data_IF_273971539392
#
_entry.id   IF_273971539392
#
_cell.length_a   1.000
_cell.length_b   1.000
_cell.length_c   1.000
_cell.angle_alpha   90.00
_cell.angle_beta   90.00
_cell.angle_gamma   90.00
#
_symmetry.space_group_name_H-M   'P 1'
#
loop_
_entity.id
_entity.type
_entity.pdbx_description
1 polymer ?
#
# COMPACT_ATOMS: atom_id res chain seq x y z
N UNK A 1 -54.34 2.48 49.51
CA UNK A 1 -53.76 3.54 48.80
C UNK A 1 -52.47 3.18 48.04
N UNK A 2 -52.18 2.66 47.25
CA UNK A 2 -50.65 1.67 46.31
C UNK A 2 -50.04 2.94 45.66
N UNK A 3 -48.86 2.95 46.64
CA UNK A 3 -47.90 4.16 45.84
C UNK A 3 -47.20 3.20 44.32
N UNK A 4 -47.31 3.75 43.13
CA UNK A 4 -46.56 2.78 42.08
C UNK A 4 -45.10 3.67 42.14
N UNK A 5 -43.94 3.13 42.38
CA UNK A 5 -42.75 3.27 42.17
C UNK A 5 -42.46 3.20 40.56
N UNK A 6 -42.07 4.16 39.87
CA UNK A 6 -41.89 4.48 38.56
C UNK A 6 -40.14 4.20 38.45
N UNK A 7 -39.51 3.25 38.64
CA UNK A 7 -37.75 3.15 38.17
C UNK A 7 -37.55 3.69 36.85
N UNK A 8 -36.99 4.64 36.46
CA UNK A 8 -36.55 5.38 35.61
C UNK A 8 -34.91 4.62 35.02
N UNK A 9 -35.03 3.83 34.32
CA UNK A 9 -33.72 2.78 33.81
C UNK A 9 -33.26 3.70 32.59
N UNK A 10 -32.12 4.84 33.31
CA UNK A 10 -31.53 5.62 32.27
C UNK A 10 -30.26 4.95 31.48
N UNK A 11 -30.76 3.74 30.27
CA UNK A 11 -29.57 3.69 29.24
C UNK A 11 -29.11 4.50 28.82
N UNK A 12 -27.51 4.23 29.54
CA UNK A 12 -26.59 5.45 29.06
C UNK A 12 -25.70 4.34 27.96
N UNK A 13 -26.49 5.13 26.65
CA UNK A 13 -26.11 4.43 25.32
C UNK A 13 -24.41 4.86 25.19
N UNK A 14 -23.40 4.21 25.65
CA UNK A 14 -22.33 4.26 25.30
C UNK A 14 -22.17 4.48 23.40
N UNK A 15 -22.22 5.57 23.16
CA UNK A 15 -21.47 5.84 21.95
C UNK A 15 -20.12 5.34 21.56
N UNK A 16 -19.48 3.92 21.52
CA UNK A 16 -18.61 4.29 20.91
C UNK A 16 -17.89 4.94 19.61
N UNK A 17 -17.72 5.84 20.21
CA UNK A 17 -17.12 6.57 18.60
C UNK A 17 -15.99 5.67 17.96
N UNK A 18 -16.34 5.13 16.99
CA UNK A 18 -15.30 4.62 16.05
C UNK A 18 -14.06 5.46 15.74
N UNK A 19 -13.06 5.55 16.42
CA UNK A 19 -11.54 5.98 15.74
C UNK A 19 -11.65 5.14 14.79
N UNK A 20 -11.66 6.03 13.01
CA UNK A 20 -11.15 5.59 12.25
C UNK A 20 -9.59 5.28 12.26
N UNK A 21 -9.06 4.57 12.95
CA UNK A 21 -7.55 3.82 12.71
C UNK A 21 -7.19 4.07 11.25
N UNK A 22 -5.91 5.03 11.22
CA UNK A 22 -5.42 5.14 9.84
C UNK A 22 -4.70 4.02 9.20
N UNK A 23 -4.43 4.06 8.05
CA UNK A 23 -3.52 2.70 7.69
C UNK A 23 -2.35 2.15 8.20
N UNK A 24 -1.69 3.19 8.73
CA UNK A 24 -0.51 3.01 10.18
C UNK A 24 -1.07 1.88 11.15
N UNK A 25 -2.18 2.48 11.55
CA UNK A 25 -2.76 1.71 12.75
C UNK A 25 -3.06 0.15 12.16
N UNK A 26 -3.50 0.08 11.33
CA UNK A 26 -3.64 -1.39 10.88
C UNK A 26 -2.94 -1.91 10.76
N UNK A 27 -1.88 -1.48 9.41
CA UNK A 27 -0.39 -1.89 10.11
C UNK A 27 0.89 -2.57 10.81
N UNK A 28 0.29 -1.54 11.93
CA UNK A 28 0.78 -1.98 13.10
C UNK A 28 0.23 -2.85 13.63
N UNK A 29 -1.13 -2.78 13.86
CA UNK A 29 -1.81 -3.91 14.63
C UNK A 29 -1.76 -4.84 13.87
N UNK A 30 -1.85 -5.56 12.51
CA UNK A 30 -1.10 -6.45 12.03
C UNK A 30 0.27 -7.13 11.78
N UNK A 31 1.04 -6.37 12.37
CA UNK A 31 2.67 -7.24 12.54
C UNK A 31 3.23 -6.60 11.18
N UNK A 32 2.76 -6.61 10.06
CA UNK A 32 3.37 -6.53 8.84
C UNK A 32 2.64 -5.44 8.15
N UNK A 33 3.67 -5.10 6.83
CA UNK A 33 3.42 -4.17 5.69
C UNK A 33 3.28 -4.73 4.19
N UNK A 34 1.88 -4.80 3.57
CA UNK A 34 1.27 -5.07 2.46
C UNK A 34 1.85 -4.44 1.51
N UNK A 35 2.63 -4.77 0.67
CA UNK A 35 3.50 -3.81 -0.39
C UNK A 35 3.18 -4.65 -1.80
N UNK A 36 1.92 -3.82 -2.72
CA UNK A 36 2.23 -3.99 -3.93
C UNK A 36 3.73 -3.55 -4.44
N UNK A 37 3.88 -4.66 -5.77
CA UNK A 37 5.08 -4.80 -6.51
C UNK A 37 4.83 -5.04 -7.93
N UNK A 38 5.65 -4.82 -8.79
CA UNK A 38 5.72 -5.31 -10.45
C UNK A 38 5.27 -6.63 -10.03
N UNK A 39 4.47 -7.39 -11.06
CA UNK A 39 4.80 -9.33 -11.39
C UNK A 39 6.21 -9.18 -12.25
N UNK A 40 6.77 -8.64 -12.51
CA UNK A 40 8.34 -8.99 -13.34
C UNK A 40 9.03 -7.26 -14.09
N UNK A 41 9.02 -6.90 -13.16
CA UNK A 41 10.54 -5.62 -13.82
C UNK A 41 11.95 -5.91 -13.44
N UNK A 42 12.47 -6.18 -14.37
CA UNK A 42 13.94 -6.31 -13.82
C UNK A 42 14.56 -5.28 -13.10
N UNK A 43 15.29 -5.76 -12.15
CA UNK A 43 16.38 -4.68 -11.46
C UNK A 43 15.07 -3.53 -10.09
N UNK A 44 13.64 -3.83 -10.60
CA UNK A 44 12.95 -3.23 -9.49
C UNK A 44 12.13 -4.21 -8.47
N UNK A 45 11.39 -5.20 -9.73
CA UNK A 45 10.62 -6.05 -8.76
C UNK A 45 10.80 -7.42 -9.70
N UNK A 46 11.13 -8.22 -9.40
CA UNK A 46 11.39 -9.78 -9.35
C UNK A 46 11.59 -10.67 -8.51
N UNK A 47 11.20 -12.06 -8.98
CA UNK A 47 11.46 -13.42 -8.20
C UNK A 47 12.93 -13.84 -8.47
N UNK A 48 13.95 -14.30 -7.76
CA UNK A 48 15.26 -14.73 -8.17
C UNK A 48 15.29 -16.59 -8.43
N UNK A 49 16.22 -16.93 -8.13
CA UNK A 49 16.40 -18.67 -8.50
C UNK A 49 15.73 -19.02 -7.50
N UNK A 50 16.01 -18.40 -5.95
CA UNK A 50 15.34 -19.40 -4.89
C UNK A 50 14.19 -18.72 -4.76
N UNK A 51 13.15 -18.21 -5.11
CA UNK A 51 12.06 -18.00 -5.04
C UNK A 51 11.40 -16.60 -4.04
N UNK A 52 12.52 -15.78 -4.14
CA UNK A 52 12.63 -14.75 -3.00
C UNK A 52 12.45 -13.41 -4.11
N UNK A 53 11.93 -12.93 -3.49
CA UNK A 53 11.43 -11.03 -4.06
C UNK A 53 12.29 -10.12 -4.12
N UNK A 54 13.19 -9.23 -5.16
CA UNK A 54 14.67 -8.75 -5.07
C UNK A 54 13.99 -7.97 -5.86
N UNK A 55 14.63 -6.09 -5.65
CA UNK A 55 14.53 -5.49 -6.22
C UNK A 55 14.58 -4.36 -5.98
N UNK A 56 14.64 -2.79 -6.34
CA UNK A 56 14.82 -1.36 -5.63
C UNK A 56 13.65 -1.63 -5.45
N UNK A 57 12.10 -1.81 -5.85
CA UNK A 57 11.20 -1.18 -5.13
C UNK A 57 10.57 -2.32 -3.90
N UNK A 58 11.28 -3.84 -4.40
CA UNK A 58 11.26 -4.49 -3.16
C UNK A 58 11.89 -3.89 -1.88
N UNK A 59 13.19 -3.45 -2.19
CA UNK A 59 13.89 -2.92 -1.14
C UNK A 59 13.57 -1.77 -0.23
N UNK A 60 13.01 -0.69 -1.40
CA UNK A 60 11.66 0.37 -0.77
C UNK A 60 10.77 -0.15 0.33
N UNK A 61 10.23 -1.54 -0.06
CA UNK A 61 9.31 -1.79 0.91
C UNK A 61 10.09 -2.57 2.19
N UNK A 62 10.88 -3.11 2.12
CA UNK A 62 11.40 -3.73 3.27
C UNK A 62 12.09 -2.66 4.01
N UNK A 63 12.73 -1.23 3.40
CA UNK A 63 12.97 -0.33 4.16
C UNK A 63 11.56 0.44 5.11
N UNK A 64 10.78 0.60 4.40
CA UNK A 64 9.64 0.61 4.98
C UNK A 64 9.04 0.19 6.47
N UNK A 65 8.81 -1.30 6.59
CA UNK A 65 9.22 -2.18 7.11
C UNK A 65 9.89 -1.78 8.03
N UNK A 66 10.86 -1.83 8.17
CA UNK A 66 12.23 -1.67 8.86
C UNK A 66 11.93 -0.20 10.09
N UNK A 67 11.51 0.74 8.95
CA UNK A 67 10.67 2.04 9.38
C UNK A 67 9.91 1.92 10.57
N UNK A 68 8.71 0.87 10.12
CA UNK A 68 7.58 0.69 11.19
C UNK A 68 7.55 0.19 12.69
N UNK A 69 8.54 -1.53 11.97
CA UNK A 69 8.58 -2.13 12.88
C UNK A 69 9.58 -2.73 13.53
N UNK A 70 11.19 -1.74 13.12
CA UNK A 70 12.59 -2.57 13.44
C UNK A 70 13.16 -3.53 12.86
N UNK A 71 12.20 -4.18 11.85
CA UNK A 71 12.58 -5.47 11.27
C UNK A 71 11.83 -5.28 9.67
N UNK A 72 13.02 -5.56 8.39
CA UNK A 72 12.87 -5.22 6.95
C UNK A 72 12.15 -6.73 6.66
N UNK A 73 11.84 -7.55 7.09
CA UNK A 73 11.16 -8.86 7.15
C UNK A 73 10.25 -8.93 7.36
N UNK A 74 9.36 -7.80 8.38
CA UNK A 74 7.99 -7.87 8.44
C UNK A 74 7.17 -6.83 7.10
N UNK A 75 7.01 -7.48 6.42
CA UNK A 75 6.30 -6.65 4.80
C UNK A 75 6.36 -8.26 3.93
N UNK A 76 4.69 -8.57 3.68
CA UNK A 76 4.57 -9.17 2.80
C UNK A 76 4.22 -8.47 1.04
N UNK A 77 5.49 -9.30 0.23
CA UNK A 77 5.22 -8.65 -1.26
C UNK A 77 3.55 -9.12 -1.94
N UNK A 78 2.96 -8.23 -2.72
CA UNK A 78 1.95 -8.79 -3.62
C UNK A 78 2.18 -8.20 -5.19
N UNK A 79 2.13 -9.42 -6.01
CA UNK A 79 2.10 -9.25 -7.36
C UNK A 79 0.91 -8.19 -8.20
N UNK A 80 1.41 -7.18 -8.64
CA UNK A 80 -0.05 -6.47 -9.07
C UNK A 80 0.65 -5.79 -10.63
N UNK A 81 -0.59 -6.32 -11.65
CA UNK A 81 -0.25 -6.07 -12.98
C UNK A 81 -0.28 -4.59 -12.84
N UNK A 82 -0.15 -3.74 -13.69
CA UNK A 82 -0.30 -2.38 -14.25
C UNK A 82 -2.12 -2.09 -13.74
N UNK A 83 -2.81 -3.19 -14.61
CA UNK A 83 -4.22 -3.09 -14.56
C UNK A 83 -4.89 -2.88 -13.15
N UNK A 84 -4.27 -3.63 -12.24
CA UNK A 84 -5.38 -3.71 -11.05
C UNK A 84 -4.61 -3.42 -10.06
N UNK A 85 -3.59 -2.63 -10.00
CA UNK A 85 -2.77 -2.37 -9.24
C UNK A 85 -3.79 -1.11 -8.10
N UNK A 86 -4.27 0.05 -8.78
CA UNK A 86 -5.12 0.90 -7.88
C UNK A 86 -6.23 0.22 -7.38
N UNK A 87 -7.35 -0.31 -8.02
CA UNK A 87 -7.86 -1.73 -6.90
C UNK A 87 -7.60 -2.03 -6.50
N UNK A 88 -6.39 -2.62 -6.41
CA UNK A 88 -6.10 -3.63 -5.19
C UNK A 88 -5.76 -2.65 -3.94
N UNK A 89 -5.07 -1.71 -4.28
CA UNK A 89 -5.05 -0.31 -3.19
C UNK A 89 -5.82 0.32 -2.68
N UNK A 90 -6.80 0.49 -3.43
CA UNK A 90 -7.98 1.27 -2.61
C UNK A 90 -9.66 0.19 -2.05
N UNK A 91 -9.02 -1.34 -2.51
CA UNK A 91 -9.61 -2.45 -2.09
C UNK A 91 -8.94 -2.62 -0.64
N UNK A 92 -7.59 -1.89 -0.39
CA UNK A 92 -6.99 -2.87 0.92
C UNK A 92 -6.30 -3.59 0.90
N UNK A 93 -6.37 -4.43 -0.28
CA UNK A 93 -5.88 -5.54 -0.31
C UNK A 93 -4.35 -4.97 0.06
N UNK A 94 -3.42 -4.31 -0.44
CA UNK A 94 -2.34 -3.39 0.17
C UNK A 94 -2.17 -2.37 0.24
N UNK A 95 -1.22 -1.85 1.53
CA UNK A 95 -1.13 -0.25 1.96
C UNK A 95 -0.64 0.27 0.89
N UNK A 96 0.52 -0.41 0.60
CA UNK A 96 1.47 0.84 -0.36
C UNK A 96 1.87 -0.15 -1.56
N UNK A 97 1.90 1.18 -2.67
CA UNK A 97 2.53 0.75 -4.13
C UNK A 97 3.26 1.08 -4.54
N UNK A 98 4.54 -0.09 -4.33
CA UNK A 98 6.20 0.42 -4.51
C UNK A 98 6.16 -0.48 -5.86
N UNK A 99 6.35 0.93 -7.20
CA UNK A 99 5.97 0.10 -8.06
C UNK A 99 6.18 1.38 -9.30
N UNK A 100 6.41 0.92 -10.58
CA UNK A 100 6.38 2.15 -11.77
C UNK A 100 5.21 2.62 -11.65
N UNK A 101 4.59 3.72 -11.20
CA UNK A 101 3.46 4.22 -10.81
C UNK A 101 3.91 5.86 -11.12
N UNK A 102 3.72 6.15 -12.77
CA UNK A 102 3.47 7.62 -12.95
C UNK A 102 2.83 8.55 -11.69
N UNK A 103 3.34 9.67 -10.79
CA UNK A 103 2.41 10.65 -10.49
C UNK A 103 1.98 11.63 -11.30
N UNK A 104 0.15 11.39 -11.82
CA UNK A 104 -0.46 12.41 -12.81
C UNK A 104 -1.73 12.73 -12.02
N UNK A 105 -2.18 13.68 -12.59
CA UNK A 105 -3.15 14.77 -12.02
C UNK A 105 -4.30 13.45 -11.66
N UNK A 106 -4.65 12.99 -13.02
CA UNK A 106 -5.64 12.02 -12.49
C UNK A 106 -5.59 11.09 -11.86
N UNK A 107 -4.23 10.49 -11.66
CA UNK A 107 -4.25 9.13 -10.26
C UNK A 107 -4.28 9.94 -9.07
N UNK A 108 -4.03 11.46 -8.64
CA UNK A 108 -3.79 12.02 -7.23
C UNK A 108 -5.50 12.16 -7.33
N UNK A 109 -6.47 12.94 -8.49
CA UNK A 109 -7.25 13.59 -7.84
C UNK A 109 -8.90 12.63 -8.40
N UNK A 110 -8.56 11.90 -8.98
CA UNK A 110 -9.72 11.21 -9.78
C UNK A 110 -9.72 9.83 -9.22
N UNK A 111 -8.84 9.12 -9.26
CA UNK A 111 -8.54 7.59 -8.32
C UNK A 111 -8.23 8.07 -6.99
N UNK A 112 -8.25 9.11 -6.00
CA UNK A 112 -8.17 9.33 -4.63
C UNK A 112 -6.83 8.21 -4.19
N UNK A 113 -6.03 8.60 -4.97
CA UNK A 113 -4.57 7.80 -4.17
C UNK A 113 -3.82 8.69 -3.74
N UNK A 114 -3.41 8.77 -2.95
CA UNK A 114 -2.09 9.72 -2.13
C UNK A 114 -0.71 9.42 -2.54
N UNK A 115 0.08 9.81 -3.39
CA UNK A 115 1.28 10.25 -3.83
C UNK A 115 2.24 10.31 -2.53
N UNK A 116 3.29 9.47 -2.32
CA UNK A 116 3.74 10.04 -0.68
C UNK A 116 5.49 10.34 -0.99
N UNK A 117 5.48 10.29 -2.60
CA UNK A 117 6.88 10.75 -2.92
C UNK A 117 7.31 10.11 -4.38
N UNK A 118 8.10 10.30 -5.09
CA UNK A 118 8.90 10.45 -6.13
C UNK A 118 10.48 9.54 -5.80
N UNK A 119 10.33 8.45 -5.83
CA UNK A 119 11.39 7.84 -5.83
C UNK A 119 12.51 6.96 -6.59
N UNK A 120 11.96 7.29 -7.88
CA UNK A 120 12.57 7.32 -9.05
C UNK A 120 12.21 8.02 -10.30
N UNK A 121 13.18 8.73 -10.94
CA UNK A 121 13.08 9.36 -12.08
C UNK A 121 13.25 8.67 -13.40
N UNK A 122 12.32 8.21 -13.89
CA UNK A 122 12.27 7.74 -15.09
C UNK A 122 12.22 8.72 -16.01
N UNK A 123 12.33 7.92 -17.53
CA UNK A 123 12.30 8.77 -19.02
C UNK A 123 11.75 7.54 -19.77
N UNK A 124 11.80 8.49 -21.04
CA UNK A 124 11.56 7.88 -22.75
C UNK A 124 12.30 8.01 -23.27
N UNK A 125 12.93 6.58 -23.74
CA UNK A 125 13.99 6.78 -25.11
C UNK A 125 13.11 5.73 -26.21
N UNK A 126 13.67 6.35 -27.53
CA UNK A 126 13.57 5.44 -28.60
C UNK A 126 14.44 4.59 -29.38
N UNK A 127 13.32 2.81 -28.74
CA UNK A 127 14.35 2.02 -29.86
C UNK A 127 14.07 1.78 -31.05
N UNK A 128 15.26 1.92 -31.66
CA UNK A 128 15.77 1.40 -32.81
C UNK A 128 16.53 0.26 -33.39
N UNK A 129 15.97 -0.13 -34.81
CA UNK A 129 17.18 -1.62 -35.83
C UNK A 129 18.62 -0.51 -35.03
N UNK A 130 19.43 -1.48 -35.05
CA UNK A 130 20.92 -1.32 -34.57
C UNK A 130 21.45 -0.94 -36.35
N UNK A 131 20.70 -1.35 -36.98
CA UNK A 131 21.48 -1.06 -38.46
C UNK A 131 21.07 0.31 -38.48
N UNK A 132 20.72 1.34 -37.67
CA UNK A 132 20.28 2.23 -38.14
C UNK A 132 21.02 3.62 -37.49
N UNK A 133 22.24 3.10 -37.13
CA UNK A 133 23.26 3.82 -36.51
C UNK A 133 22.96 5.34 -35.51
N UNK A 134 21.82 5.28 -34.93
CA UNK A 134 21.78 7.01 -34.46
C UNK A 134 21.76 6.20 -32.81
#
# INVERSE_FOLDING_TARGET
>A
MKKLFFGVLAALTFAAGGTFAGTLDDVKARGNLLCGVSTGAPGFATVDDSGKDVGFDVDYCRALAAAIFGDPMAVKFVGLTSAVRFTALAAGEVDILARNTTWTYSRDTDLKQTFLGVNYYDGQGFMVKKELGV
#
